data_IF_097010967409
#
_entry.id   IF_097010967409
#
_cell.length_a   1.000
_cell.length_b   1.000
_cell.length_c   1.000
_cell.angle_alpha   90.00
_cell.angle_beta   90.00
_cell.angle_gamma   90.00
#
_symmetry.space_group_name_H-M   'P 1'
#
loop_
_entity.id
_entity.type
_entity.pdbx_description
1 polymer ?
#
# COMPACT_ATOMS: atom_id res chain seq x y z
N UNK A 1 -3.20 19.75 10.60
CA UNK A 1 -3.01 18.55 11.12
C UNK A 1 -3.83 17.28 11.18
N UNK A 2 -3.59 16.44 10.05
CA UNK A 2 -4.76 14.96 9.44
C UNK A 2 -5.18 14.13 10.90
N UNK A 3 -6.37 14.00 11.00
CA UNK A 3 -6.96 13.85 11.88
C UNK A 3 -6.71 11.89 11.44
N UNK A 4 -6.62 11.10 12.52
CA UNK A 4 -6.97 9.37 12.23
C UNK A 4 -8.16 9.32 11.23
N UNK A 5 -9.20 9.75 11.55
CA UNK A 5 -10.61 9.56 10.68
C UNK A 5 -10.35 10.37 9.21
N UNK A 6 -9.48 11.03 9.20
CA UNK A 6 -9.47 11.57 7.89
C UNK A 6 -8.60 11.12 6.96
N UNK A 7 -7.25 10.59 7.64
CA UNK A 7 -6.49 9.49 7.10
C UNK A 7 -7.04 8.46 6.74
N UNK A 8 -7.96 7.65 7.18
CA UNK A 8 -9.34 6.50 6.81
C UNK A 8 -9.71 6.69 5.62
N UNK A 9 -10.45 7.86 5.65
CA UNK A 9 -11.64 8.32 4.57
C UNK A 9 -10.66 8.20 3.30
N UNK A 10 -9.34 9.23 3.66
CA UNK A 10 -8.85 8.94 2.14
C UNK A 10 -7.64 8.04 1.60
N UNK A 11 -7.75 6.87 2.29
CA UNK A 11 -6.78 5.65 2.28
C UNK A 11 -8.31 4.76 1.46
N UNK A 12 -9.21 4.21 2.17
CA UNK A 12 -10.55 4.44 1.38
C UNK A 12 -11.00 4.76 0.18
N UNK A 13 -11.21 6.14 -0.01
CA UNK A 13 -10.96 6.98 -1.36
C UNK A 13 -9.82 6.49 -2.45
N UNK A 14 -8.48 6.61 -1.99
CA UNK A 14 -7.64 6.15 -2.48
C UNK A 14 -7.68 5.32 -3.36
N UNK A 15 -7.13 3.95 -2.09
CA UNK A 15 -6.72 2.46 -2.66
C UNK A 15 -7.97 1.51 -2.25
N UNK A 16 -9.11 1.95 -1.75
CA UNK A 16 -10.26 1.27 -1.81
C UNK A 16 -9.92 0.26 -0.48
N UNK A 17 -8.78 0.42 0.32
CA UNK A 17 -8.47 -0.51 1.39
C UNK A 17 -9.00 0.38 2.98
N UNK A 18 -9.49 -0.59 3.92
CA UNK A 18 -9.93 0.07 5.30
C UNK A 18 -9.43 -1.19 6.16
N UNK A 19 -8.29 -1.10 6.68
CA UNK A 19 -7.62 -1.53 7.83
C UNK A 19 -8.16 -1.58 9.39
N UNK A 20 -8.30 -3.09 10.06
CA UNK A 20 -8.94 -2.92 11.47
C UNK A 20 -7.58 -2.68 12.17
N UNK A 21 -6.26 -2.10 11.81
CA UNK A 21 -5.52 -1.53 12.36
C UNK A 21 -4.79 -0.59 11.54
N UNK A 22 -4.76 0.77 11.23
CA UNK A 22 -3.67 1.34 10.75
C UNK A 22 -2.35 1.64 11.14
N UNK A 23 -1.92 0.93 12.87
CA UNK A 23 -0.50 1.23 13.44
C UNK A 23 -0.78 -0.18 14.01
N UNK A 24 0.47 -1.04 13.10
CA UNK A 24 1.11 -2.39 13.65
C UNK A 24 1.47 -2.62 14.99
N UNK A 25 1.30 -4.16 15.43
CA UNK A 25 2.50 -4.16 16.57
C UNK A 25 3.56 -4.46 15.94
N UNK A 26 4.43 -3.99 16.69
CA UNK A 26 6.27 -3.85 15.90
C UNK A 26 7.28 -5.05 16.76
N UNK A 27 6.11 -5.55 17.80
CA UNK A 27 6.71 -7.37 18.58
C UNK A 27 5.38 -8.30 18.36
N UNK A 28 6.62 -9.15 18.57
CA UNK A 28 5.68 -10.77 18.69
C UNK A 28 4.76 -10.57 19.77
N UNK A 29 5.23 -9.92 20.55
CA UNK A 29 4.17 -9.84 22.37
C UNK A 29 2.54 -8.97 21.67
N UNK A 30 3.03 -7.97 21.59
CA UNK A 30 1.74 -7.04 21.54
C UNK A 30 1.04 -7.61 19.96
N UNK A 31 1.70 -8.47 19.21
CA UNK A 31 0.46 -8.93 17.88
C UNK A 31 -0.18 -9.97 18.75
N UNK A 32 0.44 -11.20 19.64
CA UNK A 32 -0.11 -11.95 19.89
C UNK A 32 -1.21 -11.85 21.12
N UNK A 33 -0.66 -10.12 21.50
CA UNK A 33 -2.17 -9.45 22.60
C UNK A 33 -3.40 -9.02 21.78
N UNK A 34 -3.12 -9.00 20.15
CA UNK A 34 -4.18 -8.04 19.54
C UNK A 34 -5.36 -9.21 19.54
N UNK A 35 -6.64 -8.66 20.02
CA UNK A 35 -7.64 -9.56 19.76
C UNK A 35 -8.24 -9.87 18.59
N UNK A 36 -8.20 -8.34 17.93
CA UNK A 36 -8.71 -8.26 16.42
C UNK A 36 -7.27 -8.51 15.82
N UNK A 37 -7.63 -9.14 14.78
CA UNK A 37 -6.48 -9.38 13.30
C UNK A 37 -6.03 -8.28 12.71
N UNK A 38 -4.75 -8.07 12.29
CA UNK A 38 -4.21 -7.20 11.05
C UNK A 38 -5.21 -7.61 10.01
N UNK A 39 -6.60 -7.02 9.56
CA UNK A 39 -6.87 -7.64 8.56
C UNK A 39 -7.36 -6.18 7.24
N UNK A 40 -8.04 -6.38 5.97
CA UNK A 40 -8.10 -5.45 5.45
C UNK A 40 -9.89 -5.72 4.77
N UNK A 41 -10.33 -4.53 4.63
CA UNK A 41 -11.49 -4.74 3.63
C UNK A 41 -11.15 -4.17 2.16
N UNK A 42 -10.69 -4.56 1.13
CA UNK A 42 -9.85 -4.45 -0.12
C UNK A 42 -11.35 -3.92 -1.53
N UNK A 43 -11.89 -3.36 -1.76
CA UNK A 43 -12.38 -3.22 -3.08
C UNK A 43 -11.55 -3.05 -4.08
N UNK A 44 -11.21 -4.04 -4.63
CA UNK A 44 -10.42 -4.33 -6.00
C UNK A 44 -10.47 -3.31 -7.09
N UNK A 45 -12.20 -3.09 -7.71
CA UNK A 45 -12.60 -2.30 -8.50
C UNK A 45 -12.96 -1.04 -8.20
N UNK A 46 -12.44 -0.19 -7.10
CA UNK A 46 -12.86 1.00 -6.79
C UNK A 46 -12.76 1.96 -7.61
N UNK A 47 -13.95 2.71 -7.97
CA UNK A 47 -14.01 3.35 -9.08
C UNK A 47 -13.20 4.77 -9.30
N UNK A 48 -12.75 4.91 -10.00
CA UNK A 48 -11.25 5.93 -9.87
C UNK A 48 -11.40 7.00 -11.68
N UNK A 49 -12.07 8.10 -12.12
CA UNK A 49 -11.93 8.54 -12.73
C UNK A 49 -10.77 9.55 -12.65
N UNK A 50 -10.40 9.67 -11.86
CA UNK A 50 -8.81 10.74 -11.51
C UNK A 50 -7.39 10.19 -12.24
N UNK A 51 -7.65 8.69 -12.74
CA UNK A 51 -6.15 8.22 -13.31
C UNK A 51 -6.59 7.85 -14.32
N UNK A 52 -5.58 7.94 -15.37
CA UNK A 52 -6.30 7.82 -16.84
C UNK A 52 -5.44 5.80 -16.88
N UNK A 53 -6.02 5.57 -17.80
CA UNK A 53 -5.14 3.90 -17.70
C UNK A 53 -4.15 3.67 -18.13
N UNK A 54 -3.18 2.73 -17.92
CA UNK A 54 -1.86 2.55 -17.84
C UNK A 54 -1.68 1.55 -19.24
N UNK A 55 -1.49 2.06 -20.60
CA UNK A 55 -0.73 1.22 -21.82
C UNK A 55 0.78 0.40 -21.67
N UNK A 56 1.06 0.19 -20.88
CA UNK A 56 2.51 -0.49 -20.96
C UNK A 56 2.23 -1.97 -19.55
N UNK A 57 3.28 -2.65 -20.15
CA UNK A 57 3.21 -4.19 -19.12
C UNK A 57 3.96 -3.90 -17.92
N UNK A 58 3.30 -3.66 -16.68
CA UNK A 58 4.04 -3.33 -15.62
C UNK A 58 5.57 -4.02 -15.15
N UNK A 59 6.24 -2.78 -14.78
CA UNK A 59 7.29 -3.27 -14.46
C UNK A 59 7.71 -4.12 -12.98
N UNK A 60 7.96 -5.32 -13.44
CA UNK A 60 8.09 -6.57 -12.32
C UNK A 60 9.66 -6.66 -11.67
N UNK A 61 9.62 -6.69 -10.66
CA UNK A 61 11.20 -6.88 -9.41
C UNK A 61 11.43 -8.68 -10.04
N UNK A 62 12.75 -8.59 -10.61
CA UNK A 62 13.45 -9.72 -11.18
C UNK A 62 13.44 -10.93 -10.08
N UNK A 63 13.36 -10.35 -8.52
CA UNK A 63 13.49 -11.04 -7.87
C UNK A 63 12.30 -11.76 -6.99
N UNK A 64 11.86 -10.43 -6.82
CA UNK A 64 10.29 -11.07 -5.90
C UNK A 64 9.08 -11.46 -6.78
N UNK A 65 9.35 -10.74 -7.77
CA UNK A 65 7.97 -10.65 -8.93
C UNK A 65 6.89 -9.26 -8.30
N UNK A 66 7.27 -8.64 -7.38
CA UNK A 66 6.63 -7.36 -7.00
C UNK A 66 6.47 -6.42 -8.03
N UNK A 67 5.17 -5.74 -8.27
CA UNK A 67 5.57 -4.13 -9.27
C UNK A 67 6.11 -3.03 -8.76
N UNK A 68 6.27 -2.38 -9.66
CA UNK A 68 7.35 -1.27 -9.24
C UNK A 68 5.67 0.15 -8.62
N UNK A 69 5.84 0.41 -7.92
CA UNK A 69 5.51 1.49 -7.33
C UNK A 69 5.99 2.37 -6.41
N UNK A 70 5.45 3.19 -6.00
CA UNK A 70 5.63 4.91 -5.45
C UNK A 70 6.91 4.31 -3.79
N UNK A 71 6.42 3.16 -2.96
CA UNK A 71 7.27 2.94 -2.08
C UNK A 71 8.45 2.27 -2.82
N UNK A 72 9.22 1.91 -3.68
CA UNK A 72 10.21 1.42 -3.91
C UNK A 72 11.22 2.84 -4.40
N UNK A 73 12.46 2.76 -3.42
CA UNK A 73 13.34 3.64 -3.43
C UNK A 73 14.26 3.55 -4.77
N UNK A 74 14.08 5.07 -5.60
CA UNK A 74 15.00 5.13 -6.91
C UNK A 74 16.13 5.76 -6.64
N UNK A 75 17.39 4.90 -7.07
CA UNK A 75 18.86 5.27 -7.18
C UNK A 75 18.61 6.33 -8.27
N UNK A 76 19.34 7.46 -8.07
CA UNK A 76 19.53 8.32 -9.19
C UNK A 76 20.83 8.38 -10.41
N UNK A 77 21.54 7.36 -9.82
CA UNK A 77 22.64 6.93 -10.50
C UNK A 77 22.56 5.47 -11.38
N UNK A 78 21.96 4.98 -11.16
CA UNK A 78 21.29 4.08 -12.21
C UNK A 78 20.21 4.28 -12.73
N UNK A 79 20.08 3.86 -13.66
CA UNK A 79 18.09 4.05 -14.46
C UNK A 79 17.75 2.55 -14.04
N UNK A 80 17.58 2.12 -12.61
CA UNK A 80 17.10 1.13 -12.00
C UNK A 80 16.56 1.73 -10.78
N UNK A 81 15.17 1.56 -10.75
CA UNK A 81 14.57 1.48 -10.10
C UNK A 81 14.93 0.43 -9.00
N UNK A 82 15.30 0.51 -7.27
CA UNK A 82 15.31 -0.55 -6.81
C UNK A 82 14.48 -1.21 -6.27
N UNK A 83 13.90 -1.98 -6.82
CA UNK A 83 12.63 -2.98 -6.55
C UNK A 83 13.07 -4.50 -5.85
N UNK A 84 13.17 -3.99 -5.00
CA UNK A 84 13.84 -5.40 -4.13
C UNK A 84 12.94 -6.14 -4.19
#
# INVERSE_FOLDING_TARGET
MATMAEFIQQSEANDGVRFSWNAWPISRLEAAQSVIPIACLYTLFKERYDLPPINYEPVACGRCRGILNPYCPVGLNAMTALIA
#
